data_IF_434931668408
#
_entry.id   IF_434931668408
#
_cell.length_a   1.000
_cell.length_b   1.000
_cell.length_c   1.000
_cell.angle_alpha   90.00
_cell.angle_beta   90.00
_cell.angle_gamma   90.00
#
_symmetry.space_group_name_H-M   'P 1'
#
loop_
_entity.id
_entity.type
_entity.pdbx_description
1 polymer ?
#
# COMPACT_ATOMS: atom_id res chain seq x y z
N UNK A 1 20.41 25.73 -55.77
CA UNK A 1 20.59 24.07 -55.14
C UNK A 1 20.68 24.45 -53.74
N UNK A 2 19.29 24.61 -52.99
CA UNK A 2 19.23 24.60 -51.71
C UNK A 2 18.79 23.57 -51.38
N UNK A 3 19.72 22.83 -50.68
CA UNK A 3 19.67 21.53 -49.86
C UNK A 3 18.61 21.74 -48.68
N UNK A 4 17.25 21.55 -48.56
CA UNK A 4 15.83 21.38 -47.63
C UNK A 4 17.01 20.98 -45.87
N UNK A 5 17.37 21.56 -45.38
CA UNK A 5 17.77 20.77 -43.89
C UNK A 5 16.60 20.38 -43.44
N UNK A 6 15.96 19.24 -43.11
CA UNK A 6 14.98 18.71 -42.28
C UNK A 6 14.76 18.99 -41.08
N UNK A 7 14.31 19.72 -40.19
CA UNK A 7 14.50 19.96 -39.31
C UNK A 7 14.62 18.95 -38.12
N UNK A 8 15.18 18.38 -36.67
CA UNK A 8 15.85 17.59 -36.56
C UNK A 8 14.20 16.77 -35.84
N UNK A 9 13.96 15.63 -36.21
CA UNK A 9 12.81 14.97 -35.29
C UNK A 9 12.82 15.22 -33.71
N UNK A 10 12.46 15.86 -32.65
CA UNK A 10 12.37 15.73 -31.03
C UNK A 10 12.03 14.18 -31.16
N UNK A 11 12.24 13.74 -30.73
CA UNK A 11 11.79 12.63 -30.23
C UNK A 11 10.23 12.81 -28.88
N UNK A 12 9.35 12.84 -29.51
CA UNK A 12 7.81 12.83 -28.79
C UNK A 12 7.87 12.06 -28.51
N UNK A 13 8.71 11.86 -26.79
CA UNK A 13 8.48 10.84 -26.15
C UNK A 13 6.94 10.26 -25.64
N UNK A 14 6.30 9.43 -26.36
CA UNK A 14 4.84 9.14 -25.90
C UNK A 14 4.79 9.28 -24.50
N UNK A 15 3.18 9.37 -24.46
CA UNK A 15 2.70 9.67 -22.77
C UNK A 15 3.04 7.99 -21.89
N UNK A 16 3.75 7.74 -21.95
CA UNK A 16 4.16 6.57 -21.05
C UNK A 16 4.66 6.83 -19.52
N UNK A 17 4.87 8.12 -19.17
CA UNK A 17 5.31 8.72 -18.28
C UNK A 17 4.30 8.25 -17.18
N UNK A 18 3.70 7.34 -16.92
CA UNK A 18 2.95 6.55 -15.91
C UNK A 18 3.49 5.52 -15.09
N UNK A 19 4.03 4.37 -15.66
CA UNK A 19 4.43 3.58 -15.23
C UNK A 19 5.39 2.63 -14.58
N UNK A 20 6.13 3.52 -14.19
CA UNK A 20 7.62 3.11 -13.39
C UNK A 20 8.15 3.90 -11.56
N UNK A 21 7.27 4.56 -11.64
CA UNK A 21 7.72 5.42 -10.17
C UNK A 21 6.97 5.57 -9.40
N UNK A 22 5.78 4.27 -9.10
CA UNK A 22 4.18 4.43 -8.14
C UNK A 22 4.03 3.59 -7.26
N UNK A 23 5.41 2.78 -7.21
CA UNK A 23 5.44 1.89 -5.95
C UNK A 23 6.30 2.45 -4.74
N UNK A 24 6.57 3.19 -4.86
CA UNK A 24 7.70 4.37 -3.76
C UNK A 24 6.45 4.97 -2.89
N UNK A 25 5.19 5.94 -3.81
CA UNK A 25 4.62 6.62 -3.18
C UNK A 25 3.64 5.79 -2.59
N UNK A 26 3.10 4.84 -2.71
CA UNK A 26 2.05 4.14 -1.66
C UNK A 26 2.36 3.84 -1.11
N UNK A 27 3.40 3.54 -0.33
CA UNK A 27 4.13 2.88 0.95
C UNK A 27 4.00 3.96 1.70
N UNK A 28 4.74 5.11 1.24
CA UNK A 28 5.29 6.73 1.79
C UNK A 28 3.29 6.99 2.35
N UNK A 29 2.94 7.05 1.25
CA UNK A 29 1.52 8.02 1.40
C UNK A 29 0.58 7.08 2.47
N UNK A 30 0.44 5.62 2.35
CA UNK A 30 0.11 4.96 3.88
C UNK A 30 0.76 5.07 4.95
N UNK A 31 2.13 4.56 4.92
CA UNK A 31 2.96 5.54 5.96
C UNK A 31 2.61 7.07 6.84
N UNK A 32 2.31 7.76 5.91
CA UNK A 32 2.11 9.26 6.18
C UNK A 32 0.96 9.59 6.71
N UNK A 33 -0.10 8.25 6.52
CA UNK A 33 -1.72 8.40 7.21
C UNK A 33 -1.55 7.35 8.14
N UNK A 34 -1.01 6.19 8.72
CA UNK A 34 -1.52 5.51 9.65
C UNK A 34 -0.09 5.86 11.00
N UNK A 35 0.88 6.40 10.20
CA UNK A 35 2.39 5.76 10.90
C UNK A 35 2.07 6.94 12.44
N UNK A 36 1.72 7.63 12.73
CA UNK A 36 1.67 8.64 13.89
C UNK A 36 0.98 7.41 14.58
N UNK A 37 -0.01 6.46 14.59
CA UNK A 37 -0.74 5.60 14.84
C UNK A 37 -0.20 4.15 15.16
N UNK A 38 1.12 3.81 14.66
CA UNK A 38 1.81 2.67 14.49
C UNK A 38 3.31 3.16 14.95
N UNK A 39 3.56 4.07 15.26
CA UNK A 39 5.10 4.66 16.08
C UNK A 39 4.75 4.30 17.37
N UNK A 40 5.68 3.79 17.70
CA UNK A 40 6.16 3.83 18.99
C UNK A 40 7.52 4.69 19.63
N UNK A 41 7.46 5.50 20.77
CA UNK A 41 8.30 5.79 21.55
C UNK A 41 9.57 4.88 21.82
N UNK A 42 10.71 5.47 21.56
CA UNK A 42 12.03 4.89 21.94
C UNK A 42 12.22 4.94 23.07
N UNK A 43 12.77 3.85 24.14
CA UNK A 43 12.96 3.63 25.57
C UNK A 43 14.40 4.15 25.59
N UNK A 44 14.79 4.35 26.91
CA UNK A 44 16.38 3.89 27.62
C UNK A 44 16.98 2.61 27.16
N UNK A 45 16.30 1.68 27.48
CA UNK A 45 16.69 0.97 27.28
C UNK A 45 16.76 -0.07 25.62
N UNK A 46 15.95 0.73 24.88
CA UNK A 46 15.87 -0.41 23.11
C UNK A 46 15.20 0.77 22.43
N UNK A 47 15.74 0.92 21.46
CA UNK A 47 15.22 1.45 20.11
C UNK A 47 13.92 0.50 19.66
N UNK A 48 12.47 1.12 19.55
CA UNK A 48 11.33 1.20 18.88
C UNK A 48 11.87 0.52 17.46
N UNK A 49 11.25 0.10 17.10
CA UNK A 49 10.94 -0.99 15.85
C UNK A 49 10.48 0.20 14.93
N UNK A 50 10.69 1.13 14.04
CA UNK A 50 9.79 1.98 13.24
C UNK A 50 8.71 2.05 12.72
N UNK A 51 8.24 2.85 12.27
CA UNK A 51 6.76 3.00 12.01
C UNK A 51 6.98 2.06 10.20
N UNK A 52 7.61 2.02 9.46
CA UNK A 52 8.19 1.93 8.39
C UNK A 52 8.27 0.22 8.85
N UNK A 53 9.48 -0.34 9.31
CA UNK A 53 9.39 -1.40 9.12
C UNK A 53 8.29 -2.45 10.15
N UNK A 54 7.56 -2.02 11.30
CA UNK A 54 6.52 -2.25 11.49
C UNK A 54 5.48 -2.46 10.59
N UNK A 55 4.90 -1.60 9.82
CA UNK A 55 4.02 -1.61 8.14
C UNK A 55 4.57 -2.74 7.24
N UNK A 56 5.65 -2.60 7.48
CA UNK A 56 6.11 -3.84 6.13
C UNK A 56 6.32 -4.84 6.51
N UNK A 57 6.04 -5.45 7.91
CA UNK A 57 6.37 -6.45 8.55
C UNK A 57 4.58 -7.22 8.47
N UNK A 58 3.57 -6.17 8.35
CA UNK A 58 2.56 -6.57 8.41
C UNK A 58 1.88 -6.49 7.23
N UNK A 59 2.20 -5.78 6.06
CA UNK A 59 1.89 -5.53 4.69
C UNK A 59 3.06 -7.46 3.90
N UNK A 60 4.06 -7.50 4.57
CA UNK A 60 4.50 -9.23 4.04
C UNK A 60 3.87 -10.08 4.69
N UNK A 61 2.98 -10.18 5.92
CA UNK A 61 1.99 -10.98 6.75
C UNK A 61 0.71 -10.79 5.88
N UNK A 62 0.25 -10.18 5.22
CA UNK A 62 -0.96 -10.01 4.59
C UNK A 62 -0.73 -9.86 3.11
N UNK A 63 0.27 -10.22 2.57
CA UNK A 63 0.38 -10.60 1.06
C UNK A 63 1.00 -11.82 0.80
N UNK A 64 1.43 -12.60 1.91
CA UNK A 64 1.70 -14.02 2.02
C UNK A 64 0.55 -15.15 2.68
N UNK A 65 0.31 -14.93 3.72
CA UNK A 65 -0.66 -15.23 4.77
C UNK A 65 0.68 -16.51 5.51
N UNK A 66 2.00 -16.29 5.64
CA UNK A 66 3.31 -16.95 6.23
C UNK A 66 2.91 -16.94 7.28
N UNK A 67 3.07 -18.14 8.38
CA UNK A 67 3.26 -17.98 9.55
C UNK A 67 4.46 -17.22 10.70
N UNK A 68 3.74 -16.85 11.56
CA UNK A 68 4.64 -15.61 12.50
C UNK A 68 6.29 -15.88 12.71
N UNK A 69 6.65 -17.49 12.68
CA UNK A 69 7.90 -18.09 12.83
C UNK A 69 8.66 -17.86 11.39
N UNK A 70 8.05 -17.85 10.68
CA UNK A 70 8.55 -17.22 8.73
C UNK A 70 9.13 -16.15 9.10
N UNK A 71 7.94 -15.43 9.17
CA UNK A 71 7.95 -13.67 9.23
C UNK A 71 9.26 -13.16 10.53
N UNK A 72 9.04 -13.93 11.40
CA UNK A 72 10.30 -13.55 12.68
C UNK A 72 11.89 -14.45 12.17
N UNK A 73 11.81 -14.91 11.57
CA UNK A 73 12.87 -15.73 10.95
C UNK A 73 13.28 -14.63 10.00
N UNK A 74 12.58 -13.97 9.44
CA UNK A 74 12.77 -13.23 7.99
C UNK A 74 13.07 -11.87 8.33
N UNK A 75 12.62 -11.16 8.98
CA UNK A 75 12.93 -9.71 9.91
C UNK A 75 13.37 -9.68 10.75
N UNK A 76 14.37 -10.62 11.88
CA UNK A 76 14.96 -11.24 13.12
C UNK A 76 14.54 -10.46 14.15
N UNK A 77 12.82 -10.53 14.30
CA UNK A 77 11.75 -9.73 15.19
C UNK A 77 11.54 -11.09 16.21
N UNK A 78 11.65 -10.67 17.12
CA UNK A 78 10.48 -12.32 17.92
C UNK A 78 9.59 -12.42 17.48
N UNK A 79 8.98 -13.75 18.02
CA UNK A 79 7.39 -14.25 17.37
C UNK A 79 6.43 -13.30 18.53
N UNK A 80 6.41 -13.07 19.90
CA UNK A 80 5.94 -12.43 20.35
C UNK A 80 5.64 -10.61 19.91
N UNK A 81 6.58 -10.36 19.24
CA UNK A 81 6.60 -9.06 19.18
C UNK A 81 6.04 -8.65 17.95
N UNK A 82 6.40 -9.76 17.23
CA UNK A 82 5.08 -9.70 15.66
C UNK A 82 3.65 -9.82 15.96
N UNK A 83 3.35 -10.68 17.25
CA UNK A 83 2.17 -11.32 17.34
C UNK A 83 1.26 -9.59 17.87
N UNK A 84 2.09 -9.13 18.60
CA UNK A 84 1.70 -7.67 18.95
C UNK A 84 1.67 -6.86 17.60
N UNK A 85 2.46 -6.84 16.89
CA UNK A 85 2.90 -5.66 15.24
C UNK A 85 1.53 -5.72 14.56
N UNK A 86 1.11 -6.83 14.10
CA UNK A 86 0.07 -7.43 13.37
C UNK A 86 -0.99 -6.85 13.62
N UNK A 87 -1.88 -7.06 14.35
CA UNK A 87 -2.96 -6.69 15.22
C UNK A 87 -3.48 -5.35 14.97
N UNK A 88 -1.85 -4.25 15.87
CA UNK A 88 -1.99 -3.20 15.50
C UNK A 88 -2.25 -2.43 14.02
N UNK A 89 -1.25 -2.54 13.75
CA UNK A 89 -0.79 -2.28 12.40
C UNK A 89 -2.23 -2.41 11.19
N UNK A 90 -2.95 -3.41 11.41
CA UNK A 90 -3.99 -4.22 10.58
C UNK A 90 -5.47 -2.87 10.96
N UNK A 91 -5.41 -2.70 12.22
CA UNK A 91 -6.56 -2.27 13.14
C UNK A 91 -6.12 -0.69 12.22
N UNK A 92 -4.73 0.05 12.69
CA UNK A 92 -4.38 1.30 12.05
C UNK A 92 -4.86 1.66 10.38
N UNK A 93 -4.66 0.13 9.94
CA UNK A 93 -4.45 0.47 8.26
C UNK A 93 -6.40 0.79 8.33
N UNK A 94 -7.06 -0.28 8.49
CA UNK A 94 -8.18 -0.37 8.45
C UNK A 94 -9.08 0.60 8.57
N UNK A 95 -8.52 1.27 9.94
CA UNK A 95 -9.71 2.77 10.28
C UNK A 95 -9.16 3.69 9.43
N UNK A 96 -7.66 3.79 8.89
CA UNK A 96 -7.48 4.98 8.26
C UNK A 96 -7.61 4.47 6.76
N UNK A 97 -8.11 3.77 6.70
CA UNK A 97 -8.72 3.96 5.03
C UNK A 97 -10.65 3.14 4.53
N UNK A 98 -10.55 2.74 5.46
CA UNK A 98 -12.26 2.12 5.32
C UNK A 98 -13.44 3.20 4.85
N UNK A 99 -13.54 4.12 5.87
CA UNK A 99 -14.41 5.41 4.79
C UNK A 99 -13.74 5.82 3.47
N UNK A 100 -12.82 5.83 2.99
CA UNK A 100 -12.66 6.20 1.56
C UNK A 100 -12.51 5.00 0.42
N UNK A 101 -12.30 3.81 1.00
CA UNK A 101 -12.18 2.32 -0.10
C UNK A 101 -13.47 1.51 0.23
N UNK A 102 -13.94 1.53 1.18
CA UNK A 102 -15.33 1.04 1.72
C UNK A 102 -16.52 1.63 2.28
N UNK A 103 -17.17 2.58 1.16
CA UNK A 103 -18.31 3.32 1.60
C UNK A 103 -19.70 2.81 1.40
N UNK A 104 -20.21 2.48 2.69
CA UNK A 104 -21.62 1.93 2.46
C UNK A 104 -22.54 2.06 1.72
N UNK A 105 -22.39 0.83 0.68
CA UNK A 105 -23.83 1.18 -1.06
C UNK A 105 -24.84 1.81 -0.52
N UNK A 106 -25.71 2.51 -1.22
CA UNK A 106 -27.06 3.08 -0.76
C UNK A 106 -27.99 2.17 -1.27
N UNK A 107 -29.24 2.12 -0.83
CA UNK A 107 -30.06 1.21 -1.22
C UNK A 107 -30.13 1.57 -2.80
N UNK A 108 -29.81 2.10 -3.93
CA UNK A 108 -29.98 2.70 -5.09
C UNK A 108 -29.01 1.77 -5.96
N UNK A 109 -27.83 1.60 -5.04
CA UNK A 109 -26.51 0.73 -5.84
C UNK A 109 -27.16 -0.62 -5.58
N UNK A 110 -27.90 -1.17 -4.62
CA UNK A 110 -28.66 -2.68 -4.13
C UNK A 110 -29.47 -3.08 -4.95
N UNK A 111 -29.82 -2.37 -6.40
CA UNK A 111 -30.91 -2.88 -7.24
C UNK A 111 -30.66 -4.03 -7.89
N UNK A 112 -30.90 -5.15 -7.94
CA UNK A 112 -30.53 -6.28 -8.82
C UNK A 112 -30.73 -6.40 -9.82
N UNK A 113 -31.11 -5.19 -10.81
CA UNK A 113 -31.63 -4.61 -12.16
C UNK A 113 -30.39 -4.63 -12.98
N UNK A 114 -28.70 -4.78 -12.58
CA UNK A 114 -27.81 -4.54 -13.45
C UNK A 114 -26.86 -5.94 -13.46
N UNK A 115 -27.51 -7.03 -12.96
CA UNK A 115 -26.70 -8.38 -12.97
C UNK A 115 -27.16 -9.01 -14.13
N UNK A 116 -28.44 -9.33 -15.05
CA UNK A 116 -28.75 -9.99 -15.94
C UNK A 116 -29.44 -9.17 -17.29
N UNK A 117 -28.76 -8.59 -17.69
CA UNK A 117 -28.50 -8.00 -19.03
C UNK A 117 -28.73 -9.43 -20.10
N UNK A 118 -30.05 -9.70 -20.30
CA UNK A 118 -29.96 -11.40 -21.09
C UNK A 118 -29.55 -11.01 -22.15
N UNK A 119 -28.11 -11.92 -22.31
CA UNK A 119 -27.76 -12.52 -23.66
C UNK A 119 -28.55 -13.87 -24.18
N UNK A 120 -29.16 -13.19 -24.93
CA UNK A 120 -29.55 -14.28 -26.31
C UNK A 120 -29.19 -15.37 -26.54
#
# INVERSE_FOLDING_TARGET
MLRAQKPPLTPQAPPDVEKQLYTNTQFDDLLTRIGARIARMDTNYRRSIPAEERLSICLRFLATGDSFRTIASSFRVGISTISSIIPDVVAAIWDGLVEEFMPVPGEEEWSPERSCSAGR
#
